data_IF_641148329193
#
_entry.id   IF_641148329193
#
_cell.length_a   1.000
_cell.length_b   1.000
_cell.length_c   1.000
_cell.angle_alpha   90.00
_cell.angle_beta   90.00
_cell.angle_gamma   90.00
#
_symmetry.space_group_name_H-M   'P 1'
#
loop_
_entity.id
_entity.type
_entity.pdbx_description
1 polymer ?
#
# COMPACT_ATOMS: atom_id res chain seq x y z
N UNK A 1 63.00 -22.49 79.91
CA UNK A 1 63.52 -22.24 79.09
C UNK A 1 62.48 -22.47 77.63
N UNK A 2 61.45 -23.04 78.36
CA UNK A 2 60.19 -23.93 77.39
C UNK A 2 59.29 -22.89 76.47
N UNK A 3 59.39 -21.85 77.27
CA UNK A 3 58.26 -20.49 76.65
C UNK A 3 58.25 -20.06 74.79
N UNK A 4 59.82 -19.93 75.05
CA UNK A 4 60.33 -19.26 73.43
C UNK A 4 60.35 -20.50 72.51
N UNK A 5 60.45 -21.94 72.42
CA UNK A 5 59.98 -22.76 71.45
C UNK A 5 58.44 -23.01 70.86
N UNK A 6 57.45 -22.62 71.72
CA UNK A 6 56.16 -23.05 71.34
C UNK A 6 55.76 -21.78 70.84
N UNK A 7 55.93 -20.77 71.26
CA UNK A 7 55.60 -19.14 70.21
C UNK A 7 56.50 -19.01 68.84
N UNK A 8 57.48 -19.49 68.64
CA UNK A 8 58.12 -19.53 67.31
C UNK A 8 58.13 -20.93 66.60
N UNK A 9 57.30 -21.74 66.86
CA UNK A 9 56.24 -22.61 65.97
C UNK A 9 54.99 -21.96 65.79
N UNK A 10 54.18 -21.13 66.67
CA UNK A 10 52.81 -20.80 66.28
C UNK A 10 53.24 -19.61 65.43
N UNK A 11 54.28 -18.68 65.34
CA UNK A 11 54.64 -17.41 64.52
C UNK A 11 54.82 -18.29 63.30
N UNK A 12 55.72 -19.48 62.84
CA UNK A 12 55.83 -20.12 61.82
C UNK A 12 54.49 -20.58 61.00
N UNK A 13 53.90 -21.17 61.65
CA UNK A 13 52.37 -21.97 61.33
C UNK A 13 51.45 -20.83 60.81
N UNK A 14 51.71 -19.19 61.05
CA UNK A 14 50.92 -18.63 60.83
C UNK A 14 51.04 -17.56 59.84
N UNK A 15 52.59 -17.92 59.61
CA UNK A 15 53.43 -17.02 58.30
C UNK A 15 52.98 -18.36 57.29
N UNK A 16 53.29 -19.57 57.27
CA UNK A 16 52.94 -20.58 56.62
C UNK A 16 51.61 -20.64 55.84
N UNK A 17 50.36 -20.24 56.54
CA UNK A 17 49.07 -20.17 56.40
C UNK A 17 48.85 -18.65 55.41
N UNK A 18 49.91 -17.47 56.22
CA UNK A 18 49.76 -16.44 55.65
C UNK A 18 50.13 -16.66 53.85
N UNK A 19 51.12 -17.20 53.68
CA UNK A 19 51.99 -17.53 52.42
C UNK A 19 51.12 -18.36 51.46
N UNK A 20 49.87 -19.47 52.49
CA UNK A 20 49.36 -20.37 51.74
C UNK A 20 47.83 -19.52 51.07
N UNK A 21 47.30 -18.72 51.77
CA UNK A 21 46.29 -17.83 51.45
C UNK A 21 46.89 -16.38 50.52
N UNK A 22 48.21 -16.41 50.49
CA UNK A 22 48.49 -15.19 49.66
C UNK A 22 48.26 -16.10 48.10
N UNK A 23 48.47 -17.20 48.26
CA UNK A 23 48.92 -17.97 46.63
C UNK A 23 47.49 -18.17 46.25
N UNK A 24 46.39 -18.86 46.93
CA UNK A 24 45.28 -18.81 46.75
C UNK A 24 44.55 -17.61 46.54
N UNK A 25 44.79 -16.61 46.61
CA UNK A 25 44.25 -15.38 46.44
C UNK A 25 44.88 -14.84 45.12
N UNK A 26 45.99 -14.93 44.59
CA UNK A 26 46.63 -14.39 43.72
C UNK A 26 46.48 -15.33 42.33
N UNK A 27 45.93 -17.13 42.50
CA UNK A 27 45.78 -18.00 41.21
C UNK A 27 44.20 -17.50 41.30
N UNK A 28 43.12 -17.51 41.91
CA UNK A 28 42.04 -17.09 42.12
C UNK A 28 41.84 -15.67 40.78
N UNK A 29 42.22 -15.11 41.61
CA UNK A 29 42.11 -13.54 40.60
C UNK A 29 42.75 -13.78 39.03
N UNK A 30 43.89 -14.73 39.06
CA UNK A 30 44.57 -15.08 37.61
C UNK A 30 43.51 -15.80 37.04
N UNK A 31 43.24 -16.72 37.58
CA UNK A 31 41.52 -17.46 36.92
C UNK A 31 40.39 -16.32 36.38
N UNK A 32 40.23 -15.77 37.24
CA UNK A 32 39.15 -14.70 37.17
C UNK A 32 39.49 -13.34 35.96
N UNK A 33 41.16 -13.13 35.77
CA UNK A 33 41.22 -12.24 34.76
C UNK A 33 40.99 -13.35 33.38
N UNK A 34 41.75 -14.02 33.52
CA UNK A 34 41.18 -15.06 32.24
C UNK A 34 40.40 -15.59 31.69
N UNK A 35 39.05 -15.84 32.54
CA UNK A 35 37.62 -15.84 32.24
C UNK A 35 37.41 -14.09 31.68
N UNK A 36 37.50 -13.39 32.31
CA UNK A 36 36.96 -11.68 32.00
C UNK A 36 37.49 -11.70 30.23
N UNK A 37 38.34 -11.77 30.38
CA UNK A 37 39.33 -12.09 29.10
C UNK A 37 38.48 -12.07 28.05
N UNK A 38 38.26 -13.91 27.69
CA UNK A 38 37.31 -14.28 27.45
C UNK A 38 36.38 -14.42 27.25
N UNK A 39 35.24 -13.50 28.54
CA UNK A 39 33.86 -12.91 28.20
C UNK A 39 34.06 -11.80 27.07
N UNK A 40 35.38 -11.28 27.19
CA UNK A 40 35.18 -9.96 26.14
C UNK A 40 35.44 -9.94 24.70
N UNK A 41 36.43 -11.21 24.29
CA UNK A 41 36.74 -11.65 23.41
C UNK A 41 35.54 -12.41 22.64
N UNK A 42 34.50 -13.01 23.20
CA UNK A 42 33.21 -13.43 23.41
C UNK A 42 32.34 -12.14 22.63
N UNK A 43 32.12 -10.97 22.99
CA UNK A 43 31.60 -10.46 23.52
C UNK A 43 32.08 -9.15 22.07
N UNK A 44 33.23 -9.19 21.61
CA UNK A 44 33.70 -8.37 20.71
C UNK A 44 33.12 -9.44 19.59
N UNK A 45 33.12 -10.75 19.55
CA UNK A 45 32.82 -11.61 18.41
C UNK A 45 31.45 -11.04 18.14
N UNK A 46 30.49 -11.31 18.85
CA UNK A 46 28.72 -11.58 19.16
C UNK A 46 28.52 -9.95 18.08
N UNK A 47 29.61 -8.84 18.51
CA UNK A 47 29.23 -7.62 18.06
C UNK A 47 29.38 -7.19 16.94
N UNK A 48 30.74 -7.63 16.49
CA UNK A 48 31.09 -8.08 15.00
C UNK A 48 29.87 -8.65 14.18
N UNK A 49 29.89 -9.88 14.57
CA UNK A 49 28.39 -10.49 13.74
C UNK A 49 27.39 -9.73 13.67
N UNK A 50 26.68 -8.93 14.27
CA UNK A 50 25.35 -8.56 14.81
C UNK A 50 25.81 -7.16 13.59
N UNK A 51 26.83 -6.58 13.99
CA UNK A 51 26.85 -5.26 13.08
C UNK A 51 27.15 -5.81 11.50
N UNK A 52 28.23 -7.00 11.28
CA UNK A 52 27.74 -7.53 10.10
C UNK A 52 26.40 -7.51 9.55
N UNK A 53 25.57 -8.64 10.20
CA UNK A 53 24.03 -8.78 9.92
C UNK A 53 23.38 -7.27 9.30
N UNK A 54 23.29 -6.45 10.18
CA UNK A 54 23.31 -5.31 10.36
C UNK A 54 23.39 -4.38 8.96
N UNK A 55 24.83 -4.32 8.48
CA UNK A 55 24.97 -3.50 7.35
C UNK A 55 24.95 -4.69 6.28
N UNK A 56 24.72 -5.87 6.33
CA UNK A 56 23.95 -6.23 5.36
C UNK A 56 23.00 -6.65 4.76
N UNK A 57 21.73 -6.27 6.29
CA UNK A 57 20.49 -6.10 5.70
C UNK A 57 20.34 -4.93 5.38
N UNK A 58 21.10 -3.67 5.37
CA UNK A 58 21.07 -2.36 4.92
C UNK A 58 21.71 -2.18 3.64
N UNK A 59 22.51 -3.04 3.07
CA UNK A 59 22.69 -3.08 1.85
C UNK A 59 21.79 -3.52 0.71
N UNK A 60 21.27 -4.49 1.28
CA UNK A 60 19.83 -5.21 0.52
C UNK A 60 19.03 -4.67 0.00
N UNK A 61 18.60 -3.88 1.90
CA UNK A 61 17.13 -2.90 1.52
C UNK A 61 17.76 -2.03 0.34
N UNK A 62 18.96 -1.39 0.66
CA UNK A 62 19.30 -0.16 -0.23
C UNK A 62 19.02 -0.21 -1.79
N UNK A 63 19.36 -1.76 -2.14
CA UNK A 63 19.21 -2.26 -3.23
C UNK A 63 17.77 -2.46 -4.15
N UNK A 64 17.39 -2.99 -2.86
CA UNK A 64 15.59 -3.34 -3.43
C UNK A 64 14.91 -1.42 -3.58
N UNK A 65 15.74 -1.07 -2.38
CA UNK A 65 14.94 0.96 -2.65
C UNK A 65 15.33 1.21 -4.07
N UNK A 66 16.60 0.79 -4.93
CA UNK A 66 17.06 1.45 -6.35
C UNK A 66 16.36 0.50 -6.97
N UNK A 67 16.03 -1.03 -6.97
CA UNK A 67 15.15 -1.47 -7.82
C UNK A 67 13.57 -0.94 -8.04
N UNK A 68 13.03 -0.56 -6.79
CA UNK A 68 11.12 0.19 -6.41
C UNK A 68 11.89 0.93 -7.51
N UNK A 69 12.23 2.10 -6.86
CA UNK A 69 12.43 3.27 -7.63
C UNK A 69 12.99 2.96 -9.23
N UNK A 70 14.07 2.08 -9.64
CA UNK A 70 13.70 2.40 -11.45
C UNK A 70 12.36 1.48 -11.79
N UNK A 71 11.71 0.67 -11.16
CA UNK A 71 10.50 -0.05 -11.49
C UNK A 71 9.53 0.98 -11.60
N UNK A 72 9.94 1.77 -10.60
CA UNK A 72 8.53 2.64 -10.46
C UNK A 72 8.67 3.87 -11.69
N UNK A 73 10.08 4.31 -11.97
CA UNK A 73 10.18 5.24 -12.94
C UNK A 73 9.96 4.54 -14.36
N UNK A 74 10.32 3.76 -14.77
CA UNK A 74 9.66 2.62 -16.10
C UNK A 74 8.00 2.24 -16.17
N UNK A 75 7.81 2.39 -14.75
CA UNK A 75 5.76 2.01 -14.70
C UNK A 75 5.55 3.75 -15.09
N UNK A 76 5.87 4.55 -14.69
CA UNK A 76 5.46 5.78 -15.07
C UNK A 76 5.92 6.12 -16.19
N UNK A 77 7.17 6.08 -17.48
CA UNK A 77 7.41 6.14 -18.53
C UNK A 77 6.76 5.67 -19.48
N UNK A 78 6.39 4.30 -18.78
CA UNK A 78 5.51 3.68 -19.92
C UNK A 78 3.64 4.24 -19.94
N UNK A 79 3.20 4.38 -18.78
CA UNK A 79 1.83 5.44 -18.82
C UNK A 79 1.83 6.74 -19.48
N UNK A 80 3.09 7.24 -19.59
CA UNK A 80 3.25 9.06 -20.13
C UNK A 80 3.52 8.41 -21.26
N UNK A 81 3.92 7.64 -22.21
CA UNK A 81 3.87 6.80 -23.58
C UNK A 81 2.93 6.67 -24.55
N UNK A 82 1.96 5.99 -23.04
CA UNK A 82 0.75 5.03 -23.81
C UNK A 82 -0.45 5.86 -23.33
N UNK A 83 -0.24 7.37 -22.90
CA UNK A 83 -1.01 8.45 -22.48
C UNK A 83 -0.76 9.02 -23.70
N UNK A 84 0.16 9.78 -24.45
CA UNK A 84 0.48 10.31 -25.39
C UNK A 84 -0.09 9.24 -26.60
N UNK A 85 0.36 8.38 -26.82
CA UNK A 85 -0.20 7.47 -27.79
C UNK A 85 -1.64 7.49 -27.87
N UNK A 86 -2.37 7.07 -26.74
CA UNK A 86 -4.09 7.05 -27.10
C UNK A 86 -4.43 8.45 -27.47
N UNK A 87 -3.99 9.77 -26.78
CA UNK A 87 -4.44 11.11 -26.87
C UNK A 87 -3.91 11.25 -28.68
N UNK A 88 -2.61 11.20 -29.42
CA UNK A 88 -2.71 11.37 -30.38
C UNK A 88 -3.19 10.36 -31.52
N UNK A 89 -3.84 9.29 -31.20
CA UNK A 89 -4.80 7.79 -31.90
C UNK A 89 -6.34 8.52 -31.60
N UNK A 90 -6.30 9.58 -30.79
CA UNK A 90 -8.06 9.64 -30.79
C UNK A 90 -8.05 11.04 -31.46
N UNK A 91 -6.90 11.79 -31.65
CA UNK A 91 -6.79 13.12 -32.62
C UNK A 91 -7.04 12.34 -34.01
N UNK A 92 -6.19 11.97 -34.44
CA UNK A 92 -6.51 10.80 -35.78
C UNK A 92 -7.80 10.47 -35.58
N UNK A 93 -8.49 10.00 -34.83
CA UNK A 93 -9.85 9.05 -34.97
C UNK A 93 -10.72 10.69 -35.24
N UNK A 94 -10.29 11.51 -34.29
CA UNK A 94 -11.92 12.51 -34.42
C UNK A 94 -11.51 13.61 -35.88
N UNK A 95 -10.04 13.56 -36.30
CA UNK A 95 -9.83 14.34 -37.27
C UNK A 95 -10.05 13.20 -39.11
N UNK A 96 -10.94 12.20 -38.74
CA UNK A 96 -11.11 11.12 -39.68
C UNK A 96 -12.45 11.20 -39.59
N UNK A 97 -12.79 11.64 -38.58
CA UNK A 97 -14.82 11.49 -38.07
C UNK A 97 -15.53 13.21 -38.76
N UNK A 98 -14.28 13.76 -38.69
CA UNK A 98 -14.47 14.84 -39.44
C UNK A 98 -14.51 15.23 -40.92
N UNK A 99 -13.35 14.41 -41.16
CA UNK A 99 -13.70 14.34 -43.00
C UNK A 99 -14.37 13.75 -43.65
N UNK A 100 -14.66 12.77 -42.82
CA UNK A 100 -15.71 12.06 -42.79
C UNK A 100 -16.93 12.86 -43.35
N UNK A 101 -17.55 13.25 -41.78
CA UNK A 101 -18.39 14.15 -41.24
C UNK A 101 -18.97 14.71 -42.36
N UNK A 102 -18.15 15.82 -43.32
CA UNK A 102 -18.40 16.63 -44.60
C UNK A 102 -19.11 15.67 -45.74
N UNK A 103 -18.46 14.31 -45.65
CA UNK A 103 -19.79 13.32 -46.39
C UNK A 103 -20.70 12.17 -45.64
N UNK A 104 -20.80 12.55 -44.35
CA UNK A 104 -21.93 11.71 -43.71
C UNK A 104 -23.21 12.51 -43.73
N UNK A 105 -23.99 11.68 -44.62
CA UNK A 105 -25.49 12.17 -44.71
C UNK A 105 -26.00 11.12 -42.68
N UNK A 106 -27.37 11.92 -42.40
CA UNK A 106 -27.50 11.79 -41.25
C UNK A 106 -28.16 10.01 -40.94
N UNK A 107 -28.05 9.15 -41.96
CA UNK A 107 -28.23 8.16 -42.40
C UNK A 107 -26.80 7.10 -41.62
N UNK A 108 -25.82 7.83 -41.85
CA UNK A 108 -24.44 7.01 -41.18
C UNK A 108 -23.65 7.17 -39.84
N UNK A 109 -24.17 8.14 -39.37
CA UNK A 109 -24.58 8.51 -37.79
C UNK A 109 -25.12 7.80 -36.96
N UNK A 110 -26.63 6.86 -37.41
CA UNK A 110 -27.60 6.39 -36.86
C UNK A 110 -26.74 4.91 -37.24
N UNK A 111 -26.03 4.59 -38.48
CA UNK A 111 -25.72 3.16 -39.00
C UNK A 111 -23.92 3.13 -38.02
N UNK A 112 -23.67 3.83 -37.34
CA UNK A 112 -22.08 3.78 -36.83
C UNK A 112 -22.72 3.58 -35.19
N UNK A 113 -23.46 4.31 -34.60
CA UNK A 113 -24.54 3.54 -33.64
C UNK A 113 -25.00 2.49 -33.49
N UNK A 114 -25.03 1.36 -34.40
CA UNK A 114 -25.56 0.63 -34.63
C UNK A 114 -25.07 -0.85 -34.74
N UNK A 115 -23.55 -0.10 -35.70
CA UNK A 115 -22.69 -1.08 -35.97
C UNK A 115 -21.51 -1.56 -35.16
N UNK A 116 -21.26 -1.26 -34.08
CA UNK A 116 -20.59 -1.54 -33.27
C UNK A 116 -20.33 -1.74 -31.40
N UNK A 117 -21.60 -2.11 -31.45
CA UNK A 117 -22.32 -2.31 -29.78
C UNK A 117 -21.99 -4.29 -29.80
N UNK A 118 -21.60 -4.30 -28.64
CA UNK A 118 -21.70 -6.19 -28.82
C UNK A 118 -22.81 -6.78 -28.08
N UNK A 119 -23.38 -7.77 -28.44
CA UNK A 119 -25.04 -7.96 -28.06
C UNK A 119 -25.21 -7.63 -26.71
N UNK A 120 -24.34 -8.04 -25.59
CA UNK A 120 -24.72 -7.26 -24.24
C UNK A 120 -24.94 -5.87 -24.51
N UNK A 121 -24.27 -5.41 -25.22
CA UNK A 121 -24.34 -3.53 -24.87
C UNK A 121 -25.68 -3.07 -25.88
N UNK A 122 -26.52 -4.01 -26.64
CA UNK A 122 -27.66 -4.09 -27.50
C UNK A 122 -28.72 -4.16 -26.24
N UNK A 123 -28.56 -5.30 -25.50
CA UNK A 123 -29.96 -5.34 -24.27
C UNK A 123 -29.70 -5.01 -23.42
N UNK A 124 -28.18 -4.46 -23.42
CA UNK A 124 -28.35 -3.45 -22.23
C UNK A 124 -29.30 -1.74 -22.07
N UNK A 125 -28.83 -1.33 -23.54
CA UNK A 125 -29.64 -0.29 -23.73
C UNK A 125 -31.13 -0.78 -24.35
N UNK A 126 -31.46 -1.37 -24.54
CA UNK A 126 -33.03 -1.68 -24.36
C UNK A 126 -33.70 -2.33 -23.08
N UNK A 127 -32.68 -2.58 -22.08
CA UNK A 127 -33.25 -2.32 -20.53
C UNK A 127 -33.04 -0.95 -19.80
N UNK A 128 -32.13 -0.13 -20.29
CA UNK A 128 -32.10 1.61 -19.59
C UNK A 128 -32.33 2.36 -20.54
N UNK A 129 -33.56 2.09 -21.48
CA UNK A 129 -34.25 2.77 -22.22
C UNK A 129 -35.66 3.72 -20.89
N UNK A 130 -34.76 4.92 -21.04
CA UNK A 130 -35.98 5.94 -20.41
C UNK A 130 -37.59 5.80 -20.21
N UNK A 131 -37.50 5.51 -21.89
CA UNK A 131 -39.48 5.84 -22.19
C UNK A 131 -39.80 4.46 -21.81
N UNK A 132 -38.96 3.07 -21.57
CA UNK A 132 -40.13 2.32 -21.15
C UNK A 132 -40.24 2.22 -19.51
N UNK A 133 -39.74 2.70 -18.79
CA UNK A 133 -39.40 3.22 -17.19
C UNK A 133 -41.13 3.91 -16.57
N UNK A 134 -42.01 3.25 -16.97
CA UNK A 134 -43.49 3.98 -16.10
C UNK A 134 -42.77 4.33 -14.67
N UNK A 135 -43.50 5.74 -14.76
CA UNK A 135 -43.15 6.77 -13.35
C UNK A 135 -44.83 6.82 -13.19
N UNK A 136 -44.39 6.51 -11.60
CA UNK A 136 -45.98 6.62 -10.79
C UNK A 136 -46.50 7.77 -10.98
N UNK A 137 -47.80 7.79 -11.25
CA UNK A 137 -48.58 9.19 -11.49
C UNK A 137 -48.37 9.81 -10.35
N UNK A 138 -48.14 9.90 -9.12
CA UNK A 138 -47.55 10.40 -7.93
C UNK A 138 -46.15 11.32 -7.72
N UNK A 139 -45.49 11.06 -8.87
CA UNK A 139 -45.09 11.64 -9.04
C UNK A 139 -44.45 13.31 -9.59
N UNK A 140 -44.05 14.23 -8.47
CA UNK A 140 -44.39 15.66 -8.64
C UNK A 140 -42.71 16.21 -9.56
N UNK A 141 -41.80 15.84 -9.13
CA UNK A 141 -40.74 16.20 -10.01
C UNK A 141 -40.23 16.14 -11.44
N UNK A 142 -39.36 16.82 -11.80
CA UNK A 142 -39.18 17.22 -13.03
C UNK A 142 -38.82 15.38 -13.90
N UNK A 143 -39.50 15.87 -15.04
CA UNK A 143 -39.61 14.27 -15.61
C UNK A 143 -38.42 14.95 -16.88
N UNK A 144 -37.35 14.43 -17.06
CA UNK A 144 -36.47 14.17 -17.92
C UNK A 144 -36.34 12.99 -19.24
N UNK A 145 -36.84 13.96 -20.10
CA UNK A 145 -36.71 13.16 -21.41
C UNK A 145 -35.91 13.34 -22.48
N UNK A 146 -35.24 12.72 -23.29
CA UNK A 146 -34.43 13.16 -23.97
C UNK A 146 -35.13 13.61 -25.41
N UNK A 147 -34.28 14.45 -26.34
CA UNK A 147 -32.55 14.99 -25.78
C UNK A 147 -33.07 16.07 -25.03
N UNK A 148 -31.93 16.77 -24.31
CA UNK A 148 -32.23 17.93 -23.18
C UNK A 148 -31.61 18.80 -23.99
N UNK A 149 -32.61 19.71 -23.78
CA UNK A 149 -33.14 21.05 -24.16
C UNK A 149 -32.58 21.96 -23.44
N UNK A 150 -32.19 23.09 -23.57
CA UNK A 150 -31.66 24.80 -22.73
C UNK A 150 -33.31 24.27 -21.81
N UNK A 151 -34.44 24.46 -22.09
CA UNK A 151 -35.46 24.81 -21.45
C UNK A 151 -35.47 23.41 -20.54
N UNK A 152 -35.04 22.29 -21.25
CA UNK A 152 -35.82 21.39 -19.39
C UNK A 152 -34.37 21.33 -18.38
N UNK A 153 -32.75 21.79 -18.63
CA UNK A 153 -32.17 22.70 -18.00
C UNK A 153 -32.95 23.32 -17.18
N UNK A 154 -33.41 24.68 -17.90
CA UNK A 154 -33.56 25.85 -16.40
C UNK A 154 -34.30 24.95 -15.67
N UNK A 155 -35.61 24.24 -16.45
CA UNK A 155 -36.46 23.87 -15.53
C UNK A 155 -36.58 22.85 -14.31
N UNK A 156 -35.10 22.48 -14.64
CA UNK A 156 -34.76 21.08 -13.80
C UNK A 156 -33.82 22.10 -12.74
N UNK A 157 -32.85 23.26 -13.12
CA UNK A 157 -32.71 23.99 -11.77
C UNK A 157 -33.24 24.32 -10.89
N UNK A 158 -34.55 24.94 -11.86
CA UNK A 158 -35.72 25.92 -11.20
C UNK A 158 -36.64 24.47 -10.11
N UNK A 159 -36.80 23.14 -10.19
CA UNK A 159 -37.15 22.50 -9.14
C UNK A 159 -35.76 22.04 -8.54
N UNK A 160 -34.98 22.04 -8.43
CA UNK A 160 -34.09 22.25 -7.30
C UNK A 160 -33.85 22.91 -6.36
N UNK A 161 -33.90 24.36 -6.98
CA UNK A 161 -34.37 25.28 -6.34
C UNK A 161 -35.19 25.72 -4.77
N UNK A 162 -36.65 25.12 -5.78
CA UNK A 162 -37.70 25.23 -4.92
C UNK A 162 -37.90 23.78 -4.39
N UNK A 163 -36.74 22.79 -3.86
CA UNK A 163 -36.60 21.94 -2.91
C UNK A 163 -37.70 20.85 -3.24
N UNK A 164 -38.56 20.42 -4.70
CA UNK A 164 -38.90 19.50 -5.39
C UNK A 164 -38.14 18.29 -5.27
N UNK A 165 -36.98 17.56 -4.44
CA UNK A 165 -36.33 16.74 -3.92
C UNK A 165 -37.05 15.54 -4.37
N UNK A 166 -36.98 14.10 -4.62
CA UNK A 166 -37.23 12.98 -5.50
C UNK A 166 -37.18 12.36 -4.73
N UNK A 167 -38.56 11.68 -3.73
CA UNK A 167 -38.56 10.96 -2.46
C UNK A 167 -37.54 9.44 -2.60
N UNK A 168 -36.14 9.83 -1.69
CA UNK A 168 -35.16 8.86 -1.82
C UNK A 168 -36.15 8.14 -0.29
N UNK A 169 -37.16 7.53 -0.70
CA UNK A 169 -37.72 6.22 0.13
C UNK A 169 -37.26 4.96 -0.48
N UNK A 170 -35.80 4.27 -1.34
CA UNK A 170 -35.79 3.11 -1.61
C UNK A 170 -34.25 2.85 -0.49
N UNK A 171 -35.23 1.93 0.98
CA UNK A 171 -34.78 1.08 1.50
C UNK A 171 -32.90 0.70 1.29
N UNK A 172 -32.24 0.94 2.28
CA UNK A 172 -31.04 -0.05 2.40
C UNK A 172 -31.89 -1.46 2.95
N UNK A 173 -32.41 -1.60 2.36
CA UNK A 173 -32.80 -3.17 3.03
C UNK A 173 -31.27 -4.01 1.60
N UNK A 174 -29.84 -3.61 2.81
CA UNK A 174 -28.72 -4.82 2.59
C UNK A 174 -29.43 -5.86 4.00
N UNK A 175 -30.51 -6.61 3.29
CA UNK A 175 -30.17 -7.68 4.44
C UNK A 175 -29.24 -9.11 3.93
N UNK A 176 -28.73 -9.15 5.00
CA UNK A 176 -27.99 -10.63 4.60
C UNK A 176 -28.80 -11.95 4.22
N UNK A 177 -28.10 -12.73 3.33
CA UNK A 177 -29.15 -13.95 3.22
C UNK A 177 -27.42 -14.61 2.38
N UNK A 178 -26.66 -15.27 2.79
CA UNK A 178 -25.61 -16.62 2.60
C UNK A 178 -25.52 -17.03 3.35
N UNK A 179 -27.04 -18.10 3.11
CA UNK A 179 -26.60 -19.68 3.46
C UNK A 179 -26.68 -20.83 2.48
N UNK A 180 -25.66 -21.17 1.85
CA UNK A 180 -25.70 -22.77 1.24
C UNK A 180 -24.70 -22.90 0.57
#
# INVERSE_FOLDING_TARGET
MSNSCSALKTVSSNLFKSVELQKNIFSKLDHRSVTLRGQAEQHCILANESASKIQAAFRHHQAQLKLKNQVAWQIHEKLEYSSEQTEAKLKDMFEKLLKSSDLLSPSVAKLLQQAGLPVEEKELLRLTNPASISVQASYQGPRIEGPITRKTFVDLIEAFQYGQVSERKHSTQAEEDYDI
#
